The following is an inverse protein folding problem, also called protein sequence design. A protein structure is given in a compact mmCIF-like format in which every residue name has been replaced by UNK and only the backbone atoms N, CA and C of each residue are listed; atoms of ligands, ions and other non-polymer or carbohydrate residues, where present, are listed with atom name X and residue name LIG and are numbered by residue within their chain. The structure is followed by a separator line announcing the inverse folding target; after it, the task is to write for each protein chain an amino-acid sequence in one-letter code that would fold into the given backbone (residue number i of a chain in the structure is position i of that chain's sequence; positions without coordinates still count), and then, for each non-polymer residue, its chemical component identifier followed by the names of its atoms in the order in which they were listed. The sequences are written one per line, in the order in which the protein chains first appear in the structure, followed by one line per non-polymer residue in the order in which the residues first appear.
data_IF_286719420950
#
_entry.id   IF_286719420950
#
_cell.length_a   1.000
_cell.length_b   1.000
_cell.length_c   1.000
_cell.angle_alpha   90.00
_cell.angle_beta   90.00
_cell.angle_gamma   90.00
#
_symmetry.space_group_name_H-M   'P 1'
#
loop_
_entity.id
_entity.type
_entity.pdbx_description
1 polymer ?
#
# COMPACT_ATOMS: atom_id res chain seq x y z
N UNK A 1 -7.86 -8.92 12.70
CA UNK A 1 -8.20 -9.20 14.61
C UNK A 1 -9.58 -10.54 14.22
N UNK A 2 -9.20 -11.37 15.24
CA UNK A 2 -9.81 -13.02 14.93
C UNK A 2 -11.22 -12.58 15.83
N UNK A 3 -12.25 -12.96 15.00
CA UNK A 3 -13.61 -13.10 15.52
C UNK A 3 -14.40 -14.46 15.15
N UNK A 4 -15.30 -15.17 15.78
CA UNK A 4 -15.41 -16.73 15.87
C UNK A 4 -16.94 -16.43 14.24
N UNK A 5 -17.13 -14.96 14.12
CA UNK A 5 -18.44 -15.06 13.06
C UNK A 5 -17.89 -13.70 12.43
N UNK A 6 -17.70 -13.66 10.85
CA UNK A 6 -17.43 -12.49 9.93
C UNK A 6 -19.27 -12.33 9.19
N UNK A 7 -18.83 -11.01 9.05
CA UNK A 7 -20.18 -10.80 8.13
C UNK A 7 -19.96 -10.68 6.93
N UNK A 8 -20.95 -11.94 5.87
CA UNK A 8 -20.66 -12.60 5.08
C UNK A 8 -21.72 -11.85 3.75
N UNK A 9 -21.28 -11.91 2.58
CA UNK A 9 -21.71 -11.58 1.32
C UNK A 9 -22.81 -12.68 0.89
N UNK A 10 -23.80 -12.26 0.03
CA UNK A 10 -24.87 -13.05 -0.09
C UNK A 10 -24.00 -14.20 -0.77
N UNK A 11 -23.77 -13.26 -2.26
CA UNK A 11 -23.26 -13.75 -3.57
C UNK A 11 -21.98 -13.45 -3.66
N UNK A 12 -21.47 -14.04 -4.62
CA UNK A 12 -19.97 -13.69 -5.26
C UNK A 12 -20.13 -12.86 -6.29
N UNK A 13 -20.14 -11.61 -6.92
CA UNK A 13 -19.77 -11.07 -7.98
C UNK A 13 -18.83 -11.19 -8.79
N UNK A 14 -18.27 -12.07 -9.54
CA UNK A 14 -17.32 -12.02 -10.57
C UNK A 14 -17.00 -11.44 -11.38
N UNK A 15 -17.55 -10.36 -11.91
CA UNK A 15 -17.64 -9.54 -12.69
C UNK A 15 -16.69 -8.33 -11.45
N UNK A 16 -16.79 -8.08 -10.44
CA UNK A 16 -15.73 -7.60 -9.97
C UNK A 16 -14.42 -7.76 -9.18
N UNK A 17 -14.75 -8.93 -9.40
CA UNK A 17 -13.26 -10.04 -8.84
C UNK A 17 -12.55 -10.03 -10.08
N UNK A 18 -12.76 -10.39 -11.31
CA UNK A 18 -11.68 -9.88 -12.77
C UNK A 18 -11.38 -8.48 -13.16
N UNK A 19 -12.12 -7.70 -12.44
CA UNK A 19 -11.92 -6.36 -12.66
C UNK A 19 -11.01 -6.13 -11.48
N UNK A 20 -10.86 -5.99 -10.28
CA UNK A 20 -9.97 -5.85 -9.10
C UNK A 20 -8.87 -6.41 -9.73
N UNK A 21 -8.69 -7.69 -10.02
CA UNK A 21 -7.53 -8.67 -10.65
C UNK A 21 -6.81 -7.91 -11.73
N UNK A 22 -7.63 -7.41 -12.32
CA UNK A 22 -7.29 -6.74 -14.05
C UNK A 22 -6.75 -5.68 -13.16
N UNK A 23 -6.94 -4.50 -12.81
CA UNK A 23 -6.53 -3.62 -11.83
C UNK A 23 -5.36 -3.76 -11.04
N UNK A 24 -4.93 -4.75 -10.24
CA UNK A 24 -3.85 -5.33 -9.56
C UNK A 24 -2.85 -5.50 -11.03
N UNK A 25 -2.81 -6.34 -11.95
CA UNK A 25 -2.19 -6.60 -12.94
C UNK A 25 -1.44 -5.24 -14.01
N UNK A 26 -2.60 -4.02 -13.88
CA UNK A 26 -2.19 -3.08 -14.66
C UNK A 26 -1.46 -2.22 -13.46
N UNK A 27 -1.59 -2.13 -12.35
CA UNK A 27 -0.46 -1.53 -11.48
C UNK A 27 0.53 -2.17 -11.71
N UNK A 28 0.42 -3.21 -11.21
CA UNK A 28 1.97 -4.31 -11.54
C UNK A 28 2.75 -3.83 -12.53
N UNK A 29 2.16 -3.47 -13.75
CA UNK A 29 3.17 -3.58 -15.01
C UNK A 29 3.37 -1.54 -14.64
N UNK A 30 2.36 -0.96 -14.64
CA UNK A 30 2.13 0.05 -14.52
C UNK A 30 3.71 0.93 -13.17
N UNK A 31 3.51 0.42 -12.33
CA UNK A 31 5.01 0.39 -11.37
C UNK A 31 6.31 0.01 -12.16
N UNK A 32 6.01 -0.81 -12.81
CA UNK A 32 7.57 -1.79 -13.29
C UNK A 32 7.80 -0.26 -14.22
N UNK A 33 6.85 -0.13 -15.26
CA UNK A 33 7.13 0.54 -15.93
C UNK A 33 7.32 2.31 -15.44
N UNK A 34 7.55 2.53 -14.43
CA UNK A 34 7.78 3.73 -13.85
C UNK A 34 9.19 3.54 -13.19
N UNK A 35 9.12 2.11 -13.01
CA UNK A 35 10.36 2.03 -12.31
C UNK A 35 12.14 1.92 -13.36
N UNK A 36 11.42 1.52 -14.48
CA UNK A 36 12.29 1.15 -15.60
C UNK A 36 12.70 2.56 -15.88
N UNK A 37 11.47 3.34 -16.17
CA UNK A 37 11.32 4.57 -17.14
C UNK A 37 12.13 5.38 -16.35
N UNK A 38 11.71 6.07 -14.84
CA UNK A 38 12.26 7.12 -14.28
C UNK A 38 13.66 6.66 -13.61
N UNK A 39 13.11 5.73 -12.62
CA UNK A 39 14.24 5.32 -12.03
C UNK A 39 15.43 4.78 -11.92
N UNK A 40 15.13 3.87 -12.85
CA UNK A 40 16.52 3.02 -13.69
C UNK A 40 17.41 4.02 -14.27
N UNK A 41 17.39 5.43 -14.80
CA UNK A 41 18.34 6.20 -15.92
C UNK A 41 19.08 7.29 -14.87
N UNK A 42 18.31 7.35 -13.52
CA UNK A 42 18.87 7.62 -12.39
C UNK A 42 20.29 6.87 -11.97
N UNK A 43 19.68 5.47 -11.42
CA UNK A 43 20.55 4.86 -11.06
C UNK A 43 21.99 4.33 -11.42
N UNK A 44 21.52 3.75 -12.80
CA UNK A 44 22.55 3.54 -13.74
C UNK A 44 23.76 4.07 -13.96
N UNK A 45 23.92 5.56 -13.53
CA UNK A 45 25.00 6.49 -13.52
C UNK A 45 25.78 5.94 -12.17
N UNK A 46 25.10 5.51 -11.09
CA UNK A 46 25.52 5.13 -9.92
C UNK A 46 26.98 4.10 -9.87
N UNK A 47 28.45 3.82 -10.61
CA UNK A 47 29.18 2.24 -10.27
C UNK A 47 30.07 2.99 -11.41
N UNK A 48 30.13 4.29 -12.41
CA UNK A 48 30.97 4.14 -13.71
C UNK A 48 32.28 5.03 -12.75
N UNK A 49 32.58 5.57 -12.04
CA UNK A 49 33.99 5.79 -11.36
C UNK A 49 33.71 7.75 -11.22
N UNK A 50 32.48 8.00 -10.23
CA UNK A 50 32.66 9.36 -9.74
C UNK A 50 32.66 9.39 -8.52
N UNK A 51 33.09 10.26 -7.82
CA UNK A 51 33.30 10.74 -6.64
C UNK A 51 31.76 10.84 -6.02
N UNK A 52 31.26 10.57 -4.89
CA UNK A 52 30.04 10.30 -4.60
C UNK A 52 30.23 11.60 -3.42
N UNK A 53 29.51 12.47 -4.27
CA UNK A 53 29.12 14.08 -3.67
C UNK A 53 27.85 14.10 -2.70
N UNK A 54 27.67 14.50 -1.67
CA UNK A 54 26.20 14.69 -1.27
C UNK A 54 25.85 15.51 -1.39
N UNK A 55 25.75 16.79 -2.83
CA UNK A 55 24.75 17.56 -4.01
C UNK A 55 24.30 16.36 -4.64
N UNK A 56 25.26 15.34 -5.38
CA UNK A 56 24.62 13.77 -6.71
C UNK A 56 24.00 13.07 -5.96
N UNK A 57 23.90 12.83 -4.45
CA UNK A 57 22.76 11.71 -3.80
C UNK A 57 21.35 12.93 -3.78
N UNK A 58 21.83 14.01 -3.39
CA UNK A 58 20.54 14.89 -3.16
C UNK A 58 19.53 15.30 -4.31
N UNK A 59 20.15 15.61 -5.33
CA UNK A 59 19.43 15.89 -6.87
C UNK A 59 18.61 14.67 -7.49
N UNK A 60 19.42 13.24 -6.72
CA UNK A 60 19.01 11.94 -7.66
C UNK A 60 17.50 11.52 -6.79
N UNK A 61 17.47 12.03 -4.99
CA UNK A 61 16.64 11.88 -4.32
C UNK A 61 15.33 12.54 -4.73
N UNK A 62 15.57 14.21 -5.21
CA UNK A 62 14.64 14.91 -5.66
C UNK A 62 14.28 13.99 -6.88
N UNK A 63 14.90 13.99 -7.83
CA UNK A 63 14.74 13.32 -9.05
C UNK A 63 13.94 12.31 -9.23
N UNK A 64 13.69 11.61 -7.92
CA UNK A 64 13.20 10.11 -7.67
C UNK A 64 11.53 10.57 -6.78
N UNK A 65 12.09 11.53 -6.38
CA UNK A 65 10.74 11.58 -5.37
C UNK A 65 9.51 11.20 -5.86
N UNK A 66 8.93 12.10 -7.17
CA UNK A 66 7.98 12.34 -8.15
C UNK A 66 7.75 10.53 -8.17
N UNK A 67 8.42 10.03 -8.67
CA UNK A 67 7.98 8.63 -9.52
C UNK A 67 7.84 7.81 -8.10
N UNK A 68 8.76 7.44 -7.39
CA UNK A 68 8.56 6.67 -6.08
C UNK A 68 7.37 7.64 -5.49
N UNK A 69 6.43 8.54 -5.30
CA UNK A 69 5.39 8.85 -4.67
C UNK A 69 4.27 7.98 -5.74
N UNK A 70 4.24 8.36 -6.97
CA UNK A 70 3.79 7.18 -7.60
C UNK A 70 3.50 6.31 -7.33
N UNK A 71 4.88 5.46 -7.44
CA UNK A 71 5.02 4.20 -7.03
C UNK A 71 4.40 3.85 -5.72
N UNK A 72 4.23 4.53 -4.69
CA UNK A 72 3.82 4.08 -3.36
C UNK A 72 2.06 4.31 -3.38
N UNK A 73 1.64 5.71 -4.02
CA UNK A 73 0.19 5.43 -4.18
C UNK A 73 -0.35 4.07 -5.50
N UNK A 74 0.29 3.81 -6.34
CA UNK A 74 -0.24 2.35 -6.95
C UNK A 74 0.14 1.26 -6.07
N UNK A 75 0.82 1.10 -4.84
CA UNK A 75 1.30 -0.12 -4.29
C UNK A 75 -0.18 -0.19 -3.35
N UNK A 76 -0.59 0.84 -2.84
CA UNK A 76 -1.41 1.24 -1.94
C UNK A 76 -2.83 1.06 -2.64
N UNK A 77 -3.24 1.40 -3.74
CA UNK A 77 -4.28 1.17 -4.95
C UNK A 77 -4.29 -0.70 -5.20
N UNK A 78 -3.05 -0.91 -5.51
CA UNK A 78 -3.29 -2.46 -5.83
C UNK A 78 -3.20 -3.62 -4.56
N UNK A 79 -2.61 -3.06 -3.58
CA UNK A 79 -2.50 -4.01 -2.58
C UNK A 79 -3.90 -3.69 -1.60
N UNK A 80 -4.07 -2.81 -1.23
CA UNK A 80 -5.27 -2.02 0.18
C UNK A 80 -6.25 -2.40 -1.05
N UNK A 81 -6.30 -1.90 -1.75
CA UNK A 81 -7.71 -1.80 -2.59
C UNK A 81 -7.99 -2.74 -3.51
N UNK A 82 -7.31 -3.35 -4.60
CA UNK A 82 -7.81 -4.49 -5.50
C UNK A 82 -7.64 -5.60 -5.22
N UNK A 83 -6.37 -5.94 -4.50
CA UNK A 83 -5.88 -6.98 -4.11
C UNK A 83 -7.18 -7.39 -2.98
N UNK A 84 -6.70 -6.88 -2.22
CA UNK A 84 -7.84 -6.97 -0.62
C UNK A 84 -9.28 -7.29 -1.23
N UNK A 85 -9.80 -6.29 -2.03
CA UNK A 85 -11.06 -6.21 -2.23
C UNK A 85 -11.65 -7.77 -3.03
N UNK A 86 -10.96 -8.22 -3.86
CA UNK A 86 -10.67 -9.16 -4.78
C UNK A 86 -10.76 -10.40 -4.36
N UNK A 87 -10.08 -10.76 -3.26
CA UNK A 87 -9.74 -11.88 -1.92
C UNK A 87 -11.05 -11.77 -0.78
N UNK A 88 -11.27 -10.52 -0.59
CA UNK A 88 -12.80 -10.20 -0.23
C UNK A 88 -14.00 -11.17 -0.71
N UNK A 89 -13.75 -10.83 -2.27
CA UNK A 89 -15.43 -11.01 -3.00
C UNK A 89 -15.61 -12.27 -2.70
N UNK A 90 -13.99 -12.92 -2.99
CA UNK A 90 -13.56 -14.39 -3.82
C UNK A 90 -14.16 -15.14 -2.30
N UNK A 91 -13.83 -14.33 -1.01
CA UNK A 91 -14.30 -15.14 0.14
C UNK A 91 -15.87 -14.64 1.02
N UNK A 92 -16.28 -13.92 -0.01
CA UNK A 92 -17.95 -13.88 0.72
C UNK A 92 -17.43 -12.38 1.68
N UNK A 93 -16.07 -12.23 2.51
CA UNK A 93 -16.16 -10.90 3.31
C UNK A 93 -16.65 -10.01 2.97
N UNK A 94 -18.02 -9.47 3.92
CA UNK A 94 -18.36 -8.22 3.50
C UNK A 94 -17.78 -6.96 4.45
N UNK A 95 -16.97 -7.16 4.93
CA UNK A 95 -16.14 -6.07 5.98
C UNK A 95 -15.33 -5.66 4.83
N UNK A 96 -15.05 -4.70 4.06
CA UNK A 96 -13.97 -4.46 2.84
C UNK A 96 -13.23 -2.57 3.58
N UNK A 97 -13.50 -2.69 4.92
CA UNK A 97 -12.96 -1.40 5.11
C UNK A 97 -11.40 -1.51 5.61
N UNK A 98 -10.80 -1.39 4.61
CA UNK A 98 -9.16 -1.68 4.87
C UNK A 98 -7.88 -0.58 5.01
N UNK A 99 -8.90 0.78 4.51
CA UNK A 99 -8.37 1.95 4.76
C UNK A 99 -9.58 2.60 4.68
N UNK A 100 -9.17 4.07 5.43
CA UNK A 100 -10.16 5.20 5.18
C UNK A 100 -9.55 6.47 4.75
N UNK A 101 -10.25 7.45 4.69
CA UNK A 101 -9.43 8.73 4.37
C UNK A 101 -7.80 9.19 4.61
N UNK A 102 -7.31 8.46 4.49
CA UNK A 102 -5.89 8.76 5.09
C UNK A 102 -5.27 10.24 4.51
N UNK A 103 -5.45 10.44 3.20
CA UNK A 103 -5.50 11.54 2.75
C UNK A 103 -5.43 13.16 3.23
N UNK A 104 -6.43 12.75 3.89
CA UNK A 104 -7.10 13.71 4.30
C UNK A 104 -6.52 14.26 6.01
N UNK A 105 -5.73 13.12 6.47
CA UNK A 105 -5.11 13.21 7.56
C UNK A 105 -4.44 14.55 8.02
N UNK A 106 -5.03 15.60 8.95
CA UNK A 106 -4.09 16.40 9.34
C UNK A 106 -3.20 16.17 10.62
N UNK A 107 -2.61 15.29 11.12
CA UNK A 107 -1.97 14.44 11.96
C UNK A 107 -1.36 13.04 11.56
N UNK A 108 -0.56 12.81 12.21
CA UNK A 108 0.53 11.91 11.58
C UNK A 108 -0.16 10.43 12.42
N UNK A 109 -0.54 10.97 13.77
CA UNK A 109 -1.72 9.79 14.49
C UNK A 109 -2.75 9.40 13.81
N UNK A 110 -3.28 10.55 13.22
CA UNK A 110 -4.13 10.00 12.27
C UNK A 110 -3.86 9.12 11.08
N UNK A 111 -2.86 9.16 10.48
CA UNK A 111 -2.69 9.00 9.23
C UNK A 111 -2.22 7.73 9.16
N UNK A 112 -1.42 7.13 10.73
CA UNK A 112 -1.00 5.80 11.22
C UNK A 112 -2.36 4.86 11.10
N UNK A 113 -3.73 5.39 11.43
CA UNK A 113 -4.36 5.12 11.95
C UNK A 113 -5.41 4.57 10.86
N UNK A 114 -5.54 5.17 9.76
CA UNK A 114 -6.28 5.60 8.69
C UNK A 114 -5.51 4.85 7.34
N UNK A 115 -4.40 4.58 7.34
CA UNK A 115 -4.00 4.37 5.90
C UNK A 115 -3.87 2.67 5.50
N UNK A 116 -3.58 1.50 6.83
CA UNK A 116 -4.11 0.32 6.54
C UNK A 116 -4.56 0.40 7.94
N UNK A 117 -5.93 -0.29 7.78
CA UNK A 117 -6.54 -0.94 8.99
C UNK A 117 -6.69 -1.67 9.48
N UNK A 118 -6.28 -2.69 8.62
CA UNK A 118 -5.71 -4.18 9.06
C UNK A 118 -4.75 -4.26 10.00
N UNK A 119 -3.36 -3.65 9.46
CA UNK A 119 -2.69 -3.80 10.35
C UNK A 119 -2.78 -2.91 11.47
N UNK A 120 -3.08 -1.76 11.46
CA UNK A 120 -3.06 -0.89 12.62
C UNK A 120 -4.25 -1.90 13.78
N UNK A 121 -5.35 -2.19 12.83
CA UNK A 121 -6.37 -2.93 14.46
C UNK A 121 -5.44 -4.36 14.80
N UNK A 122 -4.80 -5.15 13.83
CA UNK A 122 -4.18 -5.97 14.74
C UNK A 122 -2.71 -5.42 15.52
N UNK A 123 -2.09 -4.62 15.38
CA UNK A 123 -1.47 -4.02 16.13
C UNK A 123 -1.60 -3.55 17.44
N UNK A 124 -3.36 -2.87 17.46
CA UNK A 124 -3.82 -2.07 18.31
C UNK A 124 -4.30 -3.36 19.65
N UNK A 125 -5.13 -4.03 18.77
CA UNK A 125 -5.54 -5.66 19.78
C UNK A 125 -4.48 -5.89 20.71
N UNK A 126 -3.53 -6.83 19.71
CA UNK A 126 -2.36 -8.09 20.12
C UNK A 126 -1.46 -7.06 20.71
N UNK A 127 -1.17 -6.26 20.65
CA UNK A 127 0.14 -5.46 21.14
C UNK A 127 0.51 -4.55 21.96
N UNK A 128 -0.53 -3.77 21.59
CA UNK A 128 -0.61 -2.31 22.54
C UNK A 128 -1.17 -2.65 23.57
N UNK A 129 -3.05 -3.61 23.68
CA UNK A 129 -3.84 -3.74 24.50
C UNK A 129 -2.90 -4.60 25.34
N UNK A 130 -2.17 -5.41 25.10
CA UNK A 130 -1.36 -6.73 26.16
C UNK A 130 -0.54 -5.95 26.29
N UNK A 131 -0.32 -5.17 25.94
CA UNK A 131 1.25 -4.39 26.92
C UNK A 131 0.71 -3.55 28.03
N UNK A 132 -0.29 -2.79 27.63
CA UNK A 132 -0.74 -2.25 29.19
C UNK A 132 -1.74 -2.62 29.64
N UNK A 133 -2.28 -4.19 29.38
CA UNK A 133 -2.59 -5.18 30.51
C UNK A 133 -1.69 -5.73 31.31
N UNK A 134 -0.84 -6.21 30.66
CA UNK A 134 0.47 -6.13 31.53
C UNK A 134 1.12 -5.30 32.39
N UNK A 135 0.97 -4.16 32.42
CA UNK A 135 1.24 -3.27 33.56
C UNK A 135 0.31 -2.87 34.98
#
# INVERSE_FOLDING_TARGET
VYRDEYPRSASINWGNVVSDLAQVVGCIFYTHFLLVRFCAPVFHKYGTNQTFSASQMLMSVFSCCFPASLVLLCAFFAVLHAWLNAFAEMMKFSDRMFYKDWWNSTSYSRFYRTWNCVVHDWLYEYVYMELHASK
#
